data_IF_597397606418
#
_entry.id   IF_597397606418
#
_cell.length_a   1.000
_cell.length_b   1.000
_cell.length_c   1.000
_cell.angle_alpha   90.00
_cell.angle_beta   90.00
_cell.angle_gamma   90.00
#
_symmetry.space_group_name_H-M   'P 1'
#
loop_
_entity.id
_entity.type
_entity.pdbx_description
1 polymer ?
#
# COMPACT_ATOMS: atom_id res chain seq x y z
N UNK A 1 36.84 -17.83 2.20
CA UNK A 1 35.56 -17.35 1.81
C UNK A 1 34.39 -17.48 2.89
N UNK A 2 34.15 -16.66 4.10
CA UNK A 2 32.70 -16.44 4.85
C UNK A 2 31.64 -17.07 4.30
N UNK A 3 30.98 -18.09 4.62
CA UNK A 3 29.61 -18.75 4.28
C UNK A 3 28.18 -17.48 4.04
N UNK A 4 27.70 -17.50 2.94
CA UNK A 4 26.88 -16.62 3.15
C UNK A 4 25.94 -16.11 4.24
N UNK A 5 25.58 -16.86 4.83
CA UNK A 5 24.95 -17.29 6.23
C UNK A 5 26.29 -16.74 7.83
N UNK A 6 26.93 -16.61 7.27
CA UNK A 6 28.28 -16.17 8.06
C UNK A 6 27.85 -14.72 7.91
N UNK A 7 27.91 -14.21 6.43
CA UNK A 7 28.08 -12.65 5.97
C UNK A 7 26.50 -12.14 6.78
N UNK A 8 25.38 -12.78 6.51
CA UNK A 8 24.41 -12.53 7.25
C UNK A 8 24.05 -12.62 8.60
N UNK A 9 24.81 -13.21 9.48
CA UNK A 9 24.83 -13.31 10.68
C UNK A 9 25.62 -11.78 11.17
N UNK A 10 26.78 -11.63 10.47
CA UNK A 10 27.85 -9.80 10.31
C UNK A 10 26.91 -9.39 10.33
N UNK A 11 26.04 -9.34 8.98
CA UNK A 11 25.56 -7.62 8.96
C UNK A 11 23.84 -7.90 10.14
N UNK A 12 23.37 -8.96 10.31
CA UNK A 12 22.15 -8.72 11.58
C UNK A 12 22.77 -8.54 13.18
N UNK A 13 24.25 -8.70 12.85
CA UNK A 13 24.66 -7.97 14.25
C UNK A 13 25.36 -6.63 14.13
N UNK A 14 24.84 -6.31 13.37
CA UNK A 14 25.57 -4.84 12.96
C UNK A 14 23.64 -4.10 13.34
N UNK A 15 23.25 -4.50 14.75
CA UNK A 15 22.18 -3.83 14.82
C UNK A 15 23.05 -2.20 15.08
N UNK A 16 22.16 -0.92 14.70
CA UNK A 16 22.69 0.18 15.15
C UNK A 16 22.31 0.44 16.20
N UNK A 17 24.03 0.61 16.41
CA UNK A 17 24.32 1.53 18.33
C UNK A 17 23.34 2.57 18.50
N UNK A 18 22.06 3.15 18.06
CA UNK A 18 22.15 4.43 18.88
C UNK A 18 22.71 6.05 18.08
N UNK A 19 22.72 5.56 16.63
CA UNK A 19 22.94 6.74 15.96
C UNK A 19 22.04 7.47 16.00
N UNK A 20 21.78 9.09 15.89
CA UNK A 20 20.96 9.97 15.71
C UNK A 20 20.15 9.59 14.26
N UNK A 21 18.69 9.44 14.51
CA UNK A 21 17.66 9.04 13.11
C UNK A 21 17.91 9.92 12.45
N UNK A 22 17.99 10.30 11.13
CA UNK A 22 17.77 11.58 10.16
C UNK A 22 16.32 12.41 10.68
N UNK A 23 16.49 13.70 10.30
CA UNK A 23 15.26 14.05 10.54
C UNK A 23 14.01 13.87 9.83
N UNK A 24 12.94 13.81 10.18
CA UNK A 24 11.75 13.89 9.35
C UNK A 24 11.68 14.71 7.86
N UNK A 25 12.62 16.17 8.08
CA UNK A 25 12.58 17.28 7.16
C UNK A 25 14.09 16.43 6.17
N UNK A 26 14.73 15.62 6.51
CA UNK A 26 15.73 15.43 6.03
C UNK A 26 15.75 14.03 4.90
N UNK A 27 14.87 13.40 5.71
CA UNK A 27 13.77 12.33 4.83
C UNK A 27 12.82 12.87 3.32
N UNK A 28 12.47 13.63 3.88
CA UNK A 28 11.80 14.44 2.53
C UNK A 28 12.58 14.99 1.94
N UNK A 29 13.56 15.70 2.50
CA UNK A 29 14.37 16.50 1.73
C UNK A 29 15.21 15.49 0.41
N UNK A 30 15.30 14.26 1.05
CA UNK A 30 16.01 12.88 0.30
C UNK A 30 15.31 12.60 -1.20
N UNK A 31 13.93 12.49 -0.38
CA UNK A 31 13.16 11.82 -1.39
C UNK A 31 12.74 12.80 -2.23
N UNK A 32 12.76 14.08 -1.92
CA UNK A 32 12.96 15.27 -3.00
C UNK A 32 14.19 15.22 -4.03
N UNK A 33 15.06 14.74 -3.81
CA UNK A 33 16.51 14.63 -4.46
C UNK A 33 16.82 16.14 -4.00
N UNK A 34 16.69 16.71 -2.87
CA UNK A 34 16.97 18.56 -2.45
C UNK A 34 18.29 18.27 -1.29
N UNK A 35 18.97 17.05 -1.35
CA UNK A 35 19.95 17.24 -0.27
C UNK A 35 21.50 17.13 -0.83
N UNK A 36 22.42 17.60 -0.60
CA UNK A 36 23.67 17.85 -0.84
C UNK A 36 23.93 16.14 -0.98
N UNK A 37 24.93 16.04 -1.81
CA UNK A 37 25.31 14.45 -2.24
C UNK A 37 26.20 13.61 -0.66
N UNK A 38 27.04 14.61 -0.08
CA UNK A 38 27.24 14.37 1.35
C UNK A 38 26.30 13.43 1.81
N UNK A 39 24.87 14.65 2.66
CA UNK A 39 23.62 14.14 2.86
C UNK A 39 22.81 12.89 2.54
N UNK A 40 22.80 13.15 0.98
CA UNK A 40 22.21 12.13 0.39
C UNK A 40 22.83 10.73 0.25
N UNK A 41 24.25 10.55 0.44
CA UNK A 41 25.31 9.68 1.12
C UNK A 41 24.51 8.89 2.36
N UNK A 42 24.49 9.56 3.14
CA UNK A 42 24.47 9.38 4.56
C UNK A 42 23.15 9.03 5.32
N UNK A 43 22.36 9.85 4.91
CA UNK A 43 20.52 8.84 5.23
C UNK A 43 20.65 7.42 3.98
N UNK A 44 21.50 7.22 2.65
CA UNK A 44 21.40 6.25 2.16
C UNK A 44 21.83 4.95 3.08
N UNK A 45 22.84 5.44 3.50
CA UNK A 45 23.74 4.51 4.53
C UNK A 45 23.04 4.24 5.67
N UNK A 46 22.35 5.22 6.23
CA UNK A 46 21.48 4.97 7.65
C UNK A 46 20.13 3.87 7.13
N UNK A 47 19.83 4.51 5.91
CA UNK A 47 18.34 3.33 5.07
C UNK A 47 18.75 2.18 5.31
N UNK A 48 19.97 1.58 5.00
CA UNK A 48 20.48 0.33 4.59
C UNK A 48 20.49 -0.64 6.26
N UNK A 49 20.61 0.54 7.34
CA UNK A 49 20.87 -0.45 8.27
C UNK A 49 19.87 -0.08 9.65
N UNK A 50 18.78 0.58 9.34
CA UNK A 50 17.72 0.95 10.17
C UNK A 50 16.00 1.01 8.87
N UNK A 51 15.76 -0.29 9.56
CA UNK A 51 13.98 -0.35 8.93
C UNK A 51 12.96 0.42 9.58
N UNK A 52 13.55 0.85 10.40
CA UNK A 52 12.12 1.98 10.95
C UNK A 52 11.84 3.08 10.09
N UNK A 53 13.36 3.86 9.63
CA UNK A 53 13.65 5.37 8.86
C UNK A 53 13.65 4.34 7.41
N UNK A 54 13.75 3.33 6.88
CA UNK A 54 13.05 2.96 5.36
C UNK A 54 11.48 2.49 5.53
N UNK A 55 11.03 2.51 6.74
CA UNK A 55 9.53 2.02 6.64
C UNK A 55 8.63 3.49 6.37
N UNK A 56 9.26 4.28 7.15
CA UNK A 56 8.62 5.78 7.48
C UNK A 56 9.05 6.64 5.83
N UNK A 57 9.84 6.46 5.47
CA UNK A 57 9.79 7.24 4.06
C UNK A 57 9.10 6.36 2.76
N UNK A 58 8.56 4.67 3.12
CA UNK A 58 8.15 4.07 2.37
C UNK A 58 5.96 4.49 2.79
N UNK A 59 6.03 5.16 4.00
CA UNK A 59 5.04 5.57 4.57
C UNK A 59 4.80 6.66 3.75
N UNK A 60 5.83 8.07 3.68
CA UNK A 60 5.19 9.40 3.55
C UNK A 60 5.13 8.91 1.29
N UNK A 61 5.88 8.10 1.03
CA UNK A 61 5.43 7.31 -0.40
C UNK A 61 4.17 7.33 -0.87
N UNK A 62 3.66 6.65 0.07
CA UNK A 62 1.93 6.26 -0.20
C UNK A 62 1.13 7.91 -0.02
N UNK A 63 1.28 8.67 1.01
CA UNK A 63 0.96 9.67 1.53
C UNK A 63 0.87 10.49 0.12
N UNK A 64 1.81 10.87 -0.98
CA UNK A 64 1.71 11.06 -1.70
C UNK A 64 0.93 10.66 -3.01
N UNK A 65 0.78 9.52 -3.19
CA UNK A 65 0.12 8.84 -4.01
C UNK A 65 -1.73 8.83 -4.30
N UNK A 66 -2.33 9.75 -2.62
CA UNK A 66 -3.77 10.34 -2.72
C UNK A 66 -3.30 11.69 -3.86
N UNK A 67 -4.55 11.75 -4.06
CA UNK A 67 -4.71 12.92 -5.50
C UNK A 67 -4.83 13.84 -4.23
N UNK A 68 -3.95 15.14 -4.53
CA UNK A 68 -3.88 16.23 -4.37
C UNK A 68 -5.36 16.38 -4.20
N UNK A 69 -5.73 17.20 -3.55
CA UNK A 69 -7.68 17.83 -3.86
C UNK A 69 -7.78 18.49 -4.75
N UNK A 70 -8.27 18.60 -6.28
CA UNK A 70 -8.36 19.33 -7.08
C UNK A 70 -8.68 20.98 -6.18
N UNK A 71 -7.47 21.92 -7.32
CA UNK A 71 -7.54 23.13 -6.87
C UNK A 71 -8.60 23.87 -7.11
N UNK A 72 -9.46 23.35 -7.56
CA UNK A 72 -11.17 23.66 -7.53
C UNK A 72 -11.96 23.46 -6.33
N UNK A 73 -12.01 22.91 -5.35
CA UNK A 73 -12.49 22.84 -4.40
C UNK A 73 -12.06 24.19 -3.60
N UNK A 74 -12.96 24.94 -3.02
CA UNK A 74 -13.15 25.94 -3.18
C UNK A 74 -12.72 26.21 -1.26
N UNK A 75 -12.06 27.30 -1.18
CA UNK A 75 -11.55 27.60 0.31
C UNK A 75 -12.25 26.94 1.03
N UNK A 76 -11.32 26.29 2.08
CA UNK A 76 -12.06 25.72 3.41
C UNK A 76 -12.78 26.71 4.28
N UNK A 77 -14.79 26.20 3.76
CA UNK A 77 -15.63 26.80 4.03
C UNK A 77 -15.13 27.89 5.48
N UNK A 78 -15.90 29.07 5.99
CA UNK A 78 -15.79 30.03 7.15
C UNK A 78 -16.12 28.90 8.41
N UNK A 79 -16.89 28.12 8.38
CA UNK A 79 -16.88 26.96 9.13
C UNK A 79 -16.11 25.85 9.83
N UNK A 80 -15.29 25.20 8.38
CA UNK A 80 -14.58 24.82 8.48
C UNK A 80 -13.18 25.37 9.47
N UNK A 81 -12.39 26.29 8.83
CA UNK A 81 -11.58 27.27 9.29
C UNK A 81 -11.69 27.33 11.00
N UNK A 82 -12.83 27.79 11.11
CA UNK A 82 -13.73 28.34 12.62
C UNK A 82 -13.83 26.64 13.32
N UNK A 83 -13.85 25.22 12.71
CA UNK A 83 -13.55 24.00 13.37
C UNK A 83 -12.15 24.14 13.45
N UNK A 84 -11.56 24.27 12.98
CA UNK A 84 -9.65 24.15 12.56
C UNK A 84 -9.26 25.22 13.65
N UNK A 85 -9.63 26.02 14.59
CA UNK A 85 -9.43 26.50 15.24
C UNK A 85 -9.56 26.48 16.62
N UNK A 86 -10.80 26.27 16.94
CA UNK A 86 -11.30 25.33 17.94
C UNK A 86 -10.56 23.84 17.99
N UNK A 87 -10.15 23.36 17.09
CA UNK A 87 -9.10 22.01 17.41
C UNK A 87 -7.45 22.07 17.79
N UNK A 88 -7.24 23.06 16.85
CA UNK A 88 -5.65 23.30 17.14
C UNK A 88 -5.22 23.44 18.79
N UNK A 89 -5.32 24.29 20.02
CA UNK A 89 -5.45 24.40 20.54
C UNK A 89 -5.53 22.70 21.55
N UNK A 90 -6.39 22.23 21.49
CA UNK A 90 -6.69 20.86 22.00
C UNK A 90 -5.66 19.62 21.15
N UNK A 91 -5.30 19.82 20.29
CA UNK A 91 -3.88 18.98 19.42
C UNK A 91 -2.91 19.74 20.31
N UNK A 92 -2.55 20.92 20.62
CA UNK A 92 -1.28 21.25 20.93
C UNK A 92 -0.89 21.26 22.49
N UNK A 93 -1.60 20.77 23.35
CA UNK A 93 -1.49 20.83 25.28
C UNK A 93 -0.08 19.54 25.46
N UNK A 94 0.61 19.48 24.58
CA UNK A 94 2.05 19.44 24.93
C UNK A 94 2.88 20.46 24.27
N UNK A 95 2.98 21.11 25.37
CA UNK A 95 3.93 22.33 25.94
C UNK A 95 5.68 22.28 24.86
N UNK A 96 5.76 21.66 23.72
CA UNK A 96 7.15 22.13 23.15
C UNK A 96 7.51 23.46 23.56
N UNK A 97 8.37 23.50 24.37
CA UNK A 97 8.88 24.28 24.84
C UNK A 97 9.67 24.84 23.83
N UNK A 98 9.75 25.86 23.35
CA UNK A 98 10.61 26.55 21.76
C UNK A 98 11.94 26.76 22.78
N UNK A 99 13.11 25.69 22.11
CA UNK A 99 14.53 25.84 22.54
C UNK A 99 14.83 27.60 21.91
N UNK A 100 14.53 27.74 23.08
CA UNK A 100 14.93 29.59 23.49
C UNK A 100 16.90 28.99 23.19
N UNK A 101 17.22 29.50 22.29
CA UNK A 101 18.52 30.26 22.15
C UNK A 101 19.66 28.74 21.89
N UNK A 102 19.73 28.76 19.85
CA UNK A 102 20.77 28.33 19.04
C UNK A 102 21.29 29.79 18.76
N UNK A 103 22.90 29.79 18.67
CA UNK A 103 23.25 31.01 18.42
C UNK A 103 23.45 30.86 16.95
N UNK A 104 23.38 31.51 16.05
CA UNK A 104 23.72 32.02 14.83
C UNK A 104 25.29 32.34 15.12
N UNK A 105 26.14 31.69 15.10
CA UNK A 105 27.84 32.00 15.00
C UNK A 105 27.87 32.08 13.71
N UNK A 106 28.38 32.89 12.88
CA UNK A 106 29.01 33.11 11.82
C UNK A 106 29.76 32.07 11.63
N UNK A 107 29.43 30.83 10.73
CA UNK A 107 30.23 29.90 10.23
C UNK A 107 30.58 30.26 9.07
N UNK A 108 32.43 31.01 9.08
CA UNK A 108 33.20 31.05 8.32
C UNK A 108 33.56 29.71 7.19
N UNK A 109 33.18 30.21 6.14
CA UNK A 109 33.36 28.64 5.38
C UNK A 109 34.78 28.33 4.70
N UNK A 110 35.30 27.58 4.97
CA UNK A 110 36.53 27.54 3.90
C UNK A 110 36.33 27.44 2.90
N UNK A 111 37.47 28.54 2.30
CA UNK A 111 37.44 28.28 1.08
C UNK A 111 38.48 27.47 0.07
N UNK A 112 37.42 26.55 0.16
CA UNK A 112 37.76 25.37 -1.03
C UNK A 112 38.25 25.63 -2.56
N UNK A 113 39.63 25.59 -2.68
CA UNK A 113 40.47 25.51 -4.23
C UNK A 113 39.74 24.93 -5.28
N UNK A 114 39.39 25.88 -6.20
CA UNK A 114 38.62 25.63 -7.69
C UNK A 114 39.79 24.86 -7.88
N UNK A 115 39.66 23.47 -8.61
CA UNK A 115 39.78 22.49 -9.52
C UNK A 115 39.62 23.25 -10.66
N UNK A 116 40.82 23.08 -12.02
CA UNK A 116 40.19 23.47 -13.24
C UNK A 116 39.66 22.43 -13.88
N UNK A 117 38.52 23.17 -14.42
CA UNK A 117 37.77 22.48 -15.32
C UNK A 117 38.36 22.21 -16.79
N UNK A 118 38.29 20.66 -16.76
CA UNK A 118 38.52 20.46 -18.43
C UNK A 118 38.02 20.88 -19.32
N UNK A 119 38.31 22.02 -20.17
CA UNK A 119 37.33 22.47 -21.57
C UNK A 119 36.82 21.65 -22.19
N UNK A 120 35.53 22.70 -22.36
CA UNK A 120 34.52 21.30 -22.80
C UNK A 120 34.49 21.76 -24.38
N UNK A 121 35.09 20.89 -25.38
CA UNK A 121 34.63 21.15 -26.79
C UNK A 121 33.79 21.38 -27.46
N UNK A 122 33.69 22.85 -28.19
CA UNK A 122 31.91 22.76 -28.79
C UNK A 122 31.23 22.08 -29.78
N UNK A 123 30.94 20.98 -29.11
CA UNK A 123 29.61 20.62 -29.80
C UNK A 123 28.95 21.05 -31.04
N UNK A 124 28.64 22.31 -30.88
CA UNK A 124 27.67 23.12 -30.82
C UNK A 124 27.72 23.11 -32.83
N UNK A 125 28.28 22.43 -33.91
CA UNK A 125 28.59 22.34 -34.93
C UNK A 125 27.75 21.05 -35.82
N UNK A 126 26.63 20.26 -35.34
CA UNK A 126 25.95 19.56 -35.88
C UNK A 126 24.21 20.09 -35.89
N UNK A 127 23.65 20.61 -36.70
CA UNK A 127 22.48 21.29 -37.18
C UNK A 127 21.47 20.20 -37.25
N UNK A 128 21.67 18.43 -36.50
CA UNK A 128 21.06 17.76 -36.41
C UNK A 128 20.47 17.38 -35.03
N UNK A 129 21.42 17.95 -34.27
CA UNK A 129 21.36 17.55 -32.86
C UNK A 129 19.88 17.56 -32.12
N UNK A 130 19.12 19.47 -31.92
CA UNK A 130 18.09 19.33 -31.53
C UNK A 130 16.68 18.79 -32.12
N UNK A 131 17.02 18.21 -33.80
CA UNK A 131 15.90 17.38 -34.17
C UNK A 131 15.70 15.80 -33.85
N UNK A 132 17.14 15.34 -32.98
CA UNK A 132 17.52 14.35 -33.41
C UNK A 132 16.87 14.11 -31.81
N UNK A 133 16.77 15.22 -30.54
CA UNK A 133 16.38 15.17 -29.32
C UNK A 133 14.70 15.55 -29.63
N UNK A 134 14.43 16.17 -30.39
CA UNK A 134 12.74 16.54 -30.69
C UNK A 134 11.75 15.03 -31.22
N UNK A 135 12.90 14.32 -31.80
CA UNK A 135 11.99 13.02 -32.67
C UNK A 135 12.10 11.97 -31.28
N UNK A 136 13.46 12.31 -30.86
CA UNK A 136 13.37 11.22 -29.33
C UNK A 136 11.83 11.24 -28.60
N UNK A 137 11.61 12.74 -28.04
CA UNK A 137 10.89 13.13 -27.49
C UNK A 137 9.67 12.76 -27.63
N UNK A 138 9.44 12.83 -29.14
CA UNK A 138 8.12 12.92 -29.74
C UNK A 138 7.66 11.08 -29.42
N UNK A 139 8.71 10.09 -30.02
CA UNK A 139 8.41 8.73 -29.61
C UNK A 139 8.52 8.77 -28.64
N UNK A 140 8.72 8.69 -27.24
CA UNK A 140 8.44 8.84 -25.84
C UNK A 140 6.93 9.03 -25.40
N UNK A 141 6.50 10.26 -25.81
CA UNK A 141 5.00 10.78 -25.66
C UNK A 141 4.39 9.83 -26.15
N UNK A 142 4.41 9.49 -27.67
CA UNK A 142 3.36 8.63 -28.45
C UNK A 142 3.98 7.43 -28.07
N UNK A 143 5.05 6.87 -27.47
CA UNK A 143 4.69 4.98 -26.72
C UNK A 143 4.38 5.32 -25.69
N UNK A 144 4.26 6.36 -24.92
CA UNK A 144 3.26 6.53 -23.44
C UNK A 144 2.15 6.88 -23.42
N UNK A 145 2.01 7.83 -24.38
CA UNK A 145 0.67 8.01 -24.97
C UNK A 145 -0.33 5.80 -25.44
N UNK A 146 0.28 5.79 -26.45
CA UNK A 146 -0.40 4.63 -26.53
C UNK A 146 -0.28 3.62 -25.49
N UNK A 147 0.39 3.57 -24.77
CA UNK A 147 0.51 2.29 -23.36
C UNK A 147 -0.77 3.14 -22.13
N UNK A 148 -0.90 4.26 -22.33
CA UNK A 148 -1.68 4.83 -21.14
C UNK A 148 -3.45 4.30 -21.78
N UNK A 149 -3.71 4.46 -23.04
CA UNK A 149 -4.42 4.24 -23.82
C UNK A 149 -5.28 2.83 -23.94
N UNK A 150 -4.06 1.86 -24.16
CA UNK A 150 -4.64 0.12 -23.26
C UNK A 150 -4.81 0.25 -22.30
N UNK A 151 -4.08 0.95 -21.44
CA UNK A 151 -4.08 0.78 -19.79
C UNK A 151 -5.54 1.60 -19.86
N UNK A 152 -6.03 2.47 -20.15
CA UNK A 152 -6.94 2.98 -20.08
C UNK A 152 -8.49 1.94 -20.72
N UNK A 153 -8.36 1.16 -22.09
CA UNK A 153 -8.99 0.41 -22.51
C UNK A 153 -9.28 -0.90 -21.75
N UNK A 154 -8.69 -0.97 -20.67
CA UNK A 154 -8.80 -2.54 -20.01
C UNK A 154 -9.27 -1.67 -18.54
N UNK A 155 -8.96 -1.07 -18.43
CA UNK A 155 -9.47 -0.67 -17.08
C UNK A 155 -11.23 -0.17 -17.43
N UNK A 156 -11.22 0.66 -18.65
CA UNK A 156 -13.08 0.78 -19.07
C UNK A 156 -13.45 -0.54 -19.32
N UNK A 157 -12.74 -1.47 -19.84
CA UNK A 157 -13.55 -3.22 -19.62
C UNK A 157 -13.63 -3.63 -18.47
N UNK A 158 -12.83 -3.34 -17.18
CA UNK A 158 -12.99 -3.54 -15.74
C UNK A 158 -13.88 -2.84 -14.87
N UNK A 159 -13.78 -1.61 -15.21
CA UNK A 159 -14.40 -0.24 -14.53
C UNK A 159 -15.55 -0.52 -15.27
N UNK A 160 -16.37 -1.15 -16.74
CA UNK A 160 -17.52 -0.97 -17.16
C UNK A 160 -18.29 -2.04 -15.89
N UNK A 161 -19.63 -1.34 -15.48
CA UNK A 161 -19.73 -1.64 -14.19
C UNK A 161 -20.73 -3.13 -14.92
N UNK A 162 -20.01 -3.89 -14.05
CA UNK A 162 -20.19 -5.35 -14.10
C UNK A 162 -21.49 -5.55 -13.71
N UNK A 163 -22.60 -5.58 -13.81
CA UNK A 163 -24.01 -5.55 -13.63
C UNK A 163 -24.42 -6.87 -13.69
N UNK A 164 -24.45 -6.96 -11.98
CA UNK A 164 -24.93 -8.95 -12.12
C UNK A 164 -23.55 -9.52 -11.05
N UNK A 165 -22.91 -8.68 -9.77
CA UNK A 165 -22.12 -9.00 -9.05
C UNK A 165 -23.17 -8.73 -7.76
N UNK A 166 -23.40 -10.37 -6.71
CA UNK A 166 -23.73 -10.02 -5.65
C UNK A 166 -22.59 -9.35 -4.81
N UNK A 167 -22.43 -8.46 -4.09
CA UNK A 167 -21.29 -8.63 -2.64
C UNK A 167 -22.02 -8.55 -1.52
N UNK A 168 -21.41 -9.79 -0.60
CA UNK A 168 -22.02 -10.15 0.20
C UNK A 168 -21.63 -10.42 1.62
N UNK A 169 -21.28 -9.66 2.71
CA UNK A 169 -20.32 -9.83 4.04
C UNK A 169 -20.62 -11.48 4.39
N UNK A 170 -20.20 -11.80 4.74
CA UNK A 170 -20.00 -12.96 5.91
C UNK A 170 -19.89 -13.05 6.77
N UNK A 171 -20.74 -13.09 8.13
CA UNK A 171 -20.05 -13.25 9.61
C UNK A 171 -20.22 -14.55 10.09
N UNK A 172 -19.02 -14.96 10.61
CA UNK A 172 -18.83 -16.25 11.53
C UNK A 172 -20.14 -16.78 12.28
N UNK A 173 -20.38 -18.01 12.17
CA UNK A 173 -21.87 -18.70 12.66
C UNK A 173 -21.53 -18.26 14.28
N UNK A 174 -20.71 -18.60 15.18
CA UNK A 174 -20.46 -17.74 16.11
C UNK A 174 -21.07 -16.69 16.62
N UNK A 175 -20.72 -15.91 15.44
CA UNK A 175 -21.48 -14.23 15.80
C UNK A 175 -22.58 -13.74 15.27
N UNK A 176 -23.23 -14.61 14.17
CA UNK A 176 -24.61 -14.57 13.63
C UNK A 176 -25.45 -14.74 14.78
N UNK A 177 -25.32 -15.55 15.72
CA UNK A 177 -26.42 -15.30 17.16
C UNK A 177 -26.64 -14.29 17.21
N UNK A 178 -25.97 -13.41 17.39
CA UNK A 178 -25.57 -11.97 18.09
C UNK A 178 -26.10 -10.98 17.55
N UNK A 179 -26.39 -11.08 15.94
CA UNK A 179 -26.88 -10.07 14.99
C UNK A 179 -28.54 -9.92 14.63
N UNK A 180 -28.92 -11.18 14.28
CA UNK A 180 -30.44 -10.80 14.31
C UNK A 180 -30.72 -10.27 12.90
N UNK A 181 -29.78 -9.80 11.91
CA UNK A 181 -30.09 -9.80 10.74
C UNK A 181 -30.92 -10.45 9.76
N UNK A 182 -31.67 -10.06 8.75
CA UNK A 182 -31.82 -10.77 7.83
C UNK A 182 -30.12 -10.62 6.72
N UNK A 183 -29.69 -12.08 6.67
CA UNK A 183 -28.58 -12.15 6.13
C UNK A 183 -28.50 -11.60 4.33
N UNK A 184 -27.80 -11.21 3.99
CA UNK A 184 -28.22 -10.93 2.11
C UNK A 184 -28.33 -12.27 1.79
N UNK A 185 -28.88 -12.80 0.39
CA UNK A 185 -29.15 -13.76 -0.13
C UNK A 185 -29.06 -13.62 -1.61
N UNK A 186 -27.79 -13.84 -2.17
CA UNK A 186 -26.99 -14.00 -3.78
C UNK A 186 -28.20 -14.74 -4.30
N UNK A 187 -28.87 -14.07 -5.25
CA UNK A 187 -29.62 -15.19 -6.40
C UNK A 187 -28.75 -15.70 -7.48
N UNK A 188 -29.22 -16.72 -7.59
CA UNK A 188 -28.64 -18.16 -8.96
C UNK A 188 -28.55 -17.64 -9.86
N UNK A 189 -27.55 -17.53 -10.79
CA UNK A 189 -27.40 -17.23 -11.80
C UNK A 189 -26.35 -15.84 -11.88
N UNK A 190 -25.89 -15.21 -10.95
CA UNK A 190 -25.11 -14.22 -10.85
C UNK A 190 -24.00 -14.70 -10.27
N UNK A 191 -22.59 -14.21 -10.87
CA UNK A 191 -21.41 -13.89 -9.80
C UNK A 191 -21.58 -13.64 -8.41
N UNK A 192 -20.92 -13.70 -7.15
CA UNK A 192 -21.30 -13.36 -6.17
C UNK A 192 -19.73 -13.48 -5.39
N UNK A 193 -19.34 -12.16 -4.95
CA UNK A 193 -18.24 -11.78 -4.24
C UNK A 193 -18.90 -12.17 -2.60
N UNK A 194 -18.29 -12.77 -1.82
CA UNK A 194 -18.23 -12.79 -0.70
C UNK A 194 -16.73 -12.55 0.00
N UNK A 195 -16.91 -11.56 1.32
CA UNK A 195 -16.17 -11.02 2.23
C UNK A 195 -16.20 -11.41 3.22
N UNK A 196 -15.55 -12.41 3.56
CA UNK A 196 -15.51 -12.82 5.37
C UNK A 196 -14.85 -12.14 6.35
N UNK A 197 -15.15 -11.97 7.47
CA UNK A 197 -14.44 -11.25 8.06
C UNK A 197 -13.35 -12.27 9.12
N UNK A 198 -12.20 -12.49 9.51
CA UNK A 198 -12.17 -13.31 10.51
C UNK A 198 -12.48 -12.95 11.49
N UNK A 199 -12.43 -13.75 12.32
CA UNK A 199 -12.87 -13.91 13.69
C UNK A 199 -11.81 -12.95 14.59
N UNK A 200 -12.03 -12.12 15.55
CA UNK A 200 -11.08 -11.17 16.45
C UNK A 200 -10.38 -11.72 17.45
N UNK A 201 -10.54 -12.90 17.19
CA UNK A 201 -9.95 -13.90 18.47
C UNK A 201 -9.09 -14.77 17.31
N UNK A 202 -9.01 -14.37 16.26
CA UNK A 202 -8.25 -15.74 15.18
C UNK A 202 -6.95 -15.58 15.63
N UNK A 203 -6.34 -17.23 15.74
CA UNK A 203 -4.90 -16.89 15.41
C UNK A 203 -4.39 -16.11 14.27
N UNK A 204 -3.58 -15.29 13.94
CA UNK A 204 -2.89 -15.25 13.13
C UNK A 204 -1.61 -16.53 11.65
N UNK A 205 -2.32 -16.50 11.06
CA UNK A 205 -1.63 -17.32 10.10
C UNK A 205 -1.07 -16.92 8.97
N UNK A 206 -0.05 -17.12 7.97
CA UNK A 206 0.45 -16.75 6.99
C UNK A 206 -0.09 -17.09 6.08
N UNK A 207 -0.92 -18.01 5.72
CA UNK A 207 -2.29 -18.21 4.64
C UNK A 207 -3.26 -18.88 4.79
N UNK A 208 -4.55 -18.28 4.71
CA UNK A 208 -6.04 -19.09 4.75
C UNK A 208 -6.12 -19.54 3.98
N UNK A 209 -7.14 -20.92 3.57
CA UNK A 209 -7.80 -21.45 2.96
C UNK A 209 -9.29 -21.49 3.25
N UNK A 210 -9.70 -21.47 1.96
CA UNK A 210 -11.58 -21.41 1.85
C UNK A 210 -11.90 -22.46 0.94
N UNK A 211 -12.80 -23.17 1.56
CA UNK A 211 -13.61 -24.03 0.97
C UNK A 211 -14.85 -23.91 0.86
N UNK A 212 -15.65 -24.04 -0.39
CA UNK A 212 -17.31 -23.46 -0.13
C UNK A 212 -17.63 -25.47 -0.82
N UNK A 213 -18.91 -25.39 1.08
CA UNK A 213 -19.26 -27.19 0.99
C UNK A 213 -20.85 -26.74 1.16
N UNK A 214 -21.48 -27.62 0.85
CA UNK A 214 -22.89 -27.98 1.07
C UNK A 214 -22.98 -27.72 2.41
N UNK A 215 -24.06 -26.76 2.69
CA UNK A 215 -24.66 -27.20 4.06
C UNK A 215 -25.13 -28.25 4.81
N UNK A 216 -25.56 -29.18 3.86
CA UNK A 216 -25.94 -30.75 3.89
C UNK A 216 -24.62 -31.21 4.41
N UNK A 217 -23.44 -31.21 4.39
CA UNK A 217 -22.14 -32.04 4.45
C UNK A 217 -22.12 -33.10 2.67
N UNK A 218 -20.67 -33.23 2.31
CA UNK A 218 -20.78 -33.68 1.27
C UNK A 218 -19.34 -32.53 1.08
N UNK A 219 -18.72 -33.18 -0.62
CA UNK A 219 -17.33 -32.46 -1.31
C UNK A 219 -17.51 -31.46 -1.40
N UNK A 220 -16.24 -31.10 -1.63
CA UNK A 220 -16.76 -29.11 -1.85
C UNK A 220 -17.32 -28.48 -3.06
N UNK A 221 -17.43 -27.98 -3.65
CA UNK A 221 -18.67 -27.86 -4.48
C UNK A 221 -17.44 -26.89 -5.66
N UNK A 222 -16.30 -26.18 -4.77
CA UNK A 222 -15.44 -25.54 -5.78
C UNK A 222 -13.97 -26.23 -5.14
N UNK A 223 -12.86 -25.64 -6.05
CA UNK A 223 -11.66 -25.99 -5.17
C UNK A 223 -11.15 -24.69 -4.46
N UNK A 224 -10.21 -25.53 -3.24
CA UNK A 224 -9.86 -24.69 -1.58
C UNK A 224 -9.40 -23.63 -2.67
N UNK A 225 -9.75 -21.99 -2.14
CA UNK A 225 -8.94 -20.99 -2.35
C UNK A 225 -8.03 -20.61 -1.36
N UNK A 226 -6.87 -20.21 -1.68
CA UNK A 226 -5.92 -19.92 -0.76
C UNK A 226 -5.01 -18.47 -0.83
N UNK A 227 -4.95 -17.96 -0.27
CA UNK A 227 -4.71 -16.92 -0.12
C UNK A 227 -4.18 -15.56 1.55
N UNK A 228 -3.59 -14.75 1.41
CA UNK A 228 -3.29 -14.00 2.86
C UNK A 228 -4.69 -13.22 3.31
N UNK A 229 -4.67 -12.71 4.00
CA UNK A 229 -6.13 -12.18 4.63
C UNK A 229 -5.63 -10.57 4.61
N UNK A 230 -5.99 -9.94 3.71
CA UNK A 230 -5.57 -8.37 3.46
C UNK A 230 -6.58 -7.56 5.20
N UNK A 231 -6.11 -7.01 5.60
CA UNK A 231 -6.94 -6.40 6.75
C UNK A 231 -7.63 -6.86 7.18
N UNK A 232 -7.40 -7.86 7.52
CA UNK A 232 -8.49 -8.59 8.15
C UNK A 232 -9.49 -9.67 7.69
N UNK A 233 -9.89 -9.23 5.99
CA UNK A 233 -10.76 -10.25 5.58
C UNK A 233 -10.48 -10.66 4.37
N UNK A 234 -11.41 -11.48 3.91
CA UNK A 234 -10.80 -12.38 2.88
C UNK A 234 -11.75 -12.57 1.76
N UNK A 235 -11.40 -12.53 0.78
CA UNK A 235 -12.58 -12.26 -0.43
C UNK A 235 -12.57 -13.32 -1.39
N UNK A 236 -13.81 -13.89 -1.68
CA UNK A 236 -13.70 -15.48 -2.27
C UNK A 236 -14.84 -15.08 -2.91
N UNK A 237 -14.29 -15.63 -4.75
CA UNK A 237 -15.38 -15.05 -5.48
C UNK A 237 -16.32 -16.71 -5.77
N UNK A 238 -17.38 -17.00 -5.57
CA UNK A 238 -18.61 -17.22 -6.37
C UNK A 238 -18.74 -17.54 -7.72
N UNK A 239 -18.42 -18.37 -8.61
CA UNK A 239 -18.82 -18.85 -9.58
C UNK A 239 -20.35 -18.52 -10.51
N UNK A 240 -20.80 -18.38 -11.34
CA UNK A 240 -22.63 -18.08 -11.91
C UNK A 240 -22.65 -19.88 -11.52
N UNK A 241 -22.01 -20.68 -12.48
CA UNK A 241 -22.15 -22.26 -11.83
C UNK A 241 -22.55 -22.84 -10.53
N UNK A 242 -22.33 -22.23 -9.65
CA UNK A 242 -22.80 -22.71 -8.32
C UNK A 242 -24.63 -22.92 -8.11
N UNK A 243 -25.09 -24.08 -7.72
CA UNK A 243 -26.18 -24.37 -8.00
C UNK A 243 -27.04 -23.45 -6.20
N UNK A 244 -28.85 -23.54 -6.80
CA UNK A 244 -29.37 -22.82 -5.86
C UNK A 244 -28.97 -23.40 -4.12
N UNK A 245 -29.53 -23.10 -2.94
CA UNK A 245 -28.86 -24.28 -1.95
C UNK A 245 -28.01 -23.50 -1.04
N UNK A 246 -28.60 -24.43 0.29
CA UNK A 246 -27.59 -23.74 1.56
C UNK A 246 -26.02 -24.14 1.58
N UNK A 247 -25.47 -22.87 1.76
CA UNK A 247 -23.69 -23.54 1.93
C UNK A 247 -23.01 -23.14 2.82
N UNK A 248 -21.98 -23.37 2.97
CA UNK A 248 -20.99 -22.82 4.01
C UNK A 248 -19.37 -22.45 3.49
N UNK A 249 -19.12 -21.71 3.64
CA UNK A 249 -17.65 -21.61 3.68
C UNK A 249 -16.93 -22.41 5.03
N UNK A 250 -15.67 -23.48 5.00
CA UNK A 250 -15.20 -24.00 5.96
C UNK A 250 -13.45 -22.78 5.40
N UNK A 251 -13.89 -22.19 6.85
CA UNK A 251 -12.07 -21.31 6.72
C UNK A 251 -11.04 -22.23 7.64
N UNK A 252 -10.33 -21.92 7.14
CA UNK A 252 -9.21 -22.96 7.87
C UNK A 252 -7.84 -22.14 7.41
N UNK A 253 -6.76 -21.95 8.92
CA UNK A 253 -5.60 -21.34 9.04
C UNK A 253 -4.78 -22.51 8.29
N UNK A 254 -3.41 -22.04 7.85
CA UNK A 254 -2.43 -22.39 6.96
C UNK A 254 -1.35 -22.35 7.56
N UNK A 255 -0.14 -22.91 7.97
CA UNK A 255 0.92 -22.82 8.43
C UNK A 255 1.72 -23.88 7.94
N UNK A 256 2.79 -23.84 7.12
CA UNK A 256 3.47 -25.49 6.45
C UNK A 256 2.38 -26.02 5.94
N UNK A 257 2.60 -27.36 6.24
CA UNK A 257 1.72 -28.34 6.08
C UNK A 257 0.20 -28.59 6.96
N UNK A 258 0.46 -27.84 8.38
CA UNK A 258 -0.78 -27.58 9.11
C UNK A 258 -2.27 -26.97 8.92
N UNK A 259 -3.11 -27.51 9.01
CA UNK A 259 -4.59 -27.21 8.40
C UNK A 259 -5.31 -27.10 9.49
N UNK A 260 -5.99 -25.98 10.20
CA UNK A 260 -6.67 -25.86 11.40
C UNK A 260 -8.02 -25.10 11.11
N UNK A 261 -9.02 -25.66 11.18
CA UNK A 261 -10.34 -25.45 11.02
C UNK A 261 -10.55 -24.13 12.19
N UNK A 262 -10.78 -22.98 11.37
CA UNK A 262 -11.06 -21.45 12.28
C UNK A 262 -12.28 -21.20 12.48
N UNK A 263 -13.50 -21.45 11.29
CA UNK A 263 -14.93 -21.08 11.65
C UNK A 263 -15.54 -21.51 10.22
N UNK A 264 -16.86 -21.29 10.50
CA UNK A 264 -17.62 -21.78 9.24
C UNK A 264 -18.83 -20.92 9.11
N UNK A 265 -18.36 -20.43 7.81
CA UNK A 265 -19.67 -19.43 7.19
C UNK A 265 -20.61 -19.85 6.46
N UNK A 266 -21.92 -19.86 7.25
CA UNK A 266 -23.66 -20.60 6.71
C UNK A 266 -23.41 -19.40 5.51
N UNK A 267 -24.22 -19.97 4.41
CA UNK A 267 -25.13 -18.87 3.50
C UNK A 267 -25.91 -19.47 2.87
N UNK A 268 -27.20 -18.78 1.92
CA UNK A 268 -27.59 -19.18 1.06
C UNK A 268 -27.82 -19.04 -0.42
N UNK A 269 -28.11 -19.80 -1.10
CA UNK A 269 -27.96 -18.84 -2.29
C UNK A 269 -29.39 -19.16 -3.13
N UNK A 270 -30.31 -18.57 -3.26
CA UNK A 270 -32.04 -18.85 -3.54
C UNK A 270 -31.76 -18.88 -4.83
N UNK A 271 -32.90 -19.37 -5.91
CA UNK A 271 -33.34 -19.77 -7.38
C UNK A 271 -33.45 -17.97 -7.74
N UNK A 272 -32.78 -17.80 -8.73
CA UNK A 272 -33.26 -15.99 -9.38
C UNK A 272 -34.24 -15.86 -10.36
#
# INVERSE_FOLDING_TARGET
>A
NPSFEESLRVVAARRPRGGEHPSLADLMAYRAGELAAREEDHVQEHLTQCRDCAQLLLDLMEFEQFPQPPAELAPPDERTDAAWRRLRPQLGGGEVAEPSGVHSGPVEAPLHELRPRPSRVPVWRRPALPWALAAGLALCVAGLGWRTATLSGKVDELAAPRAGFSVMDLYPASERLRSGGPGETPAVGRGAVLILDLPRDAPGFPAYEMEVVPAAGGDPVLEPVRGPAERGSLTLELPVSVAAGSYAVRLHGVEGERRQLLDLYPFVITPG
#
